data_IF_325260875435
#
_entry.id   IF_325260875435
#
_cell.length_a   1.000
_cell.length_b   1.000
_cell.length_c   1.000
_cell.angle_alpha   90.00
_cell.angle_beta   90.00
_cell.angle_gamma   90.00
#
_symmetry.space_group_name_H-M   'P 1'
#
loop_
_entity.id
_entity.type
_entity.pdbx_description
1 polymer ?
#
# COMPACT_ATOMS: atom_id res chain seq x y z
N UNK A 1 -13.88 -14.74 12.04
CA UNK A 1 -12.76 -14.60 11.04
C UNK A 1 -13.04 -13.33 10.78
N UNK A 2 -12.18 -12.64 10.60
CA UNK A 2 -12.38 -10.69 10.38
C UNK A 2 -10.97 -10.80 9.02
N UNK A 3 -11.06 -10.25 7.99
CA UNK A 3 -10.02 -9.75 7.85
C UNK A 3 -9.31 -8.48 7.51
N UNK A 4 -8.55 -7.56 7.66
CA UNK A 4 -8.12 -6.27 7.98
C UNK A 4 -7.24 -6.02 6.64
N UNK A 5 -7.58 -5.23 5.60
CA UNK A 5 -6.96 -4.90 4.28
C UNK A 5 -6.29 -3.71 4.57
N UNK A 6 -5.33 -3.14 4.51
CA UNK A 6 -4.45 -1.96 4.42
C UNK A 6 -4.39 -1.67 2.08
N UNK A 7 -4.48 -0.55 2.22
CA UNK A 7 -4.65 -0.03 0.89
C UNK A 7 -3.35 0.99 1.03
N UNK A 8 -2.47 0.90 0.03
CA UNK A 8 -1.03 1.75 0.16
C UNK A 8 -1.83 2.04 -1.76
N UNK A 9 -1.21 3.13 -1.74
CA UNK A 9 -0.83 3.96 -3.39
C UNK A 9 -0.40 2.68 -4.00
N UNK A 10 1.26 2.24 -3.28
CA UNK A 10 2.07 1.84 -4.64
C UNK A 10 2.88 2.17 -5.50
N UNK A 11 3.52 1.95 -6.27
CA UNK A 11 4.47 2.39 -7.70
C UNK A 11 4.56 1.58 -8.56
N UNK A 12 4.61 2.03 -9.84
CA UNK A 12 5.65 1.24 -10.81
C UNK A 12 6.58 1.48 -11.03
N UNK A 13 7.52 2.27 -10.21
CA UNK A 13 8.88 2.50 -10.40
C UNK A 13 9.68 2.63 -9.02
N UNK A 14 9.21 2.81 -7.67
CA UNK A 14 9.67 2.94 -6.66
C UNK A 14 8.68 1.89 -5.45
N UNK A 15 9.70 0.53 -5.19
CA UNK A 15 9.43 0.28 -4.37
C UNK A 15 9.21 0.49 -3.21
N UNK A 16 9.53 1.52 -2.54
CA UNK A 16 9.75 2.21 -0.79
C UNK A 16 8.57 2.87 -1.03
N UNK A 17 7.62 3.10 -1.70
CA UNK A 17 6.33 3.64 -1.89
C UNK A 17 5.33 2.47 -1.38
N UNK A 18 5.93 1.23 -0.97
CA UNK A 18 4.37 -0.29 -0.66
C UNK A 18 4.94 0.08 1.17
N UNK A 19 6.50 0.66 1.28
CA UNK A 19 7.16 0.37 2.84
C UNK A 19 6.15 0.55 3.73
N UNK A 20 5.91 1.64 4.17
CA UNK A 20 5.10 1.74 5.30
C UNK A 20 3.80 0.64 5.33
N UNK A 21 3.03 0.37 4.03
CA UNK A 21 1.92 -0.35 4.34
C UNK A 21 2.55 -2.10 4.79
N UNK A 22 3.91 -2.20 4.49
CA UNK A 22 4.18 -3.78 4.78
C UNK A 22 4.29 -3.62 6.47
N UNK A 23 5.10 -2.24 6.82
CA UNK A 23 5.73 -2.00 8.36
C UNK A 23 4.11 -2.31 9.21
N UNK A 24 3.37 -1.73 8.69
CA UNK A 24 1.77 -1.92 9.59
C UNK A 24 1.32 -2.78 9.49
N UNK A 25 1.09 -3.81 8.60
CA UNK A 25 0.75 -4.64 7.68
C UNK A 25 1.47 -5.99 9.07
N UNK A 26 2.70 -5.89 9.22
CA UNK A 26 3.35 -6.63 10.02
C UNK A 26 2.98 -6.21 11.67
N UNK A 27 3.34 -4.98 11.96
CA UNK A 27 2.76 -5.03 13.34
C UNK A 27 1.47 -5.61 13.72
N UNK A 28 0.56 -5.65 12.77
CA UNK A 28 -0.97 -5.65 13.34
C UNK A 28 -1.29 -7.08 13.19
N UNK A 29 -0.24 -7.93 12.14
CA UNK A 29 -0.18 -9.54 12.30
C UNK A 29 0.73 -10.11 13.60
N UNK A 30 1.34 -8.96 13.82
CA UNK A 30 1.94 -9.43 15.10
C UNK A 30 1.31 -9.16 16.67
N UNK A 31 0.29 -8.43 16.44
CA UNK A 31 -0.83 -7.95 17.70
C UNK A 31 -1.80 -9.06 17.53
N UNK A 32 -2.05 -9.81 16.70
CA UNK A 32 -3.07 -11.18 16.34
C UNK A 32 -4.75 -10.64 16.33
N UNK A 33 -4.87 -9.94 16.79
CA UNK A 33 -6.45 -8.90 16.60
C UNK A 33 -7.33 -9.43 15.43
N UNK A 34 -6.85 -9.67 14.13
CA UNK A 34 -7.47 -9.92 13.43
C UNK A 34 -7.27 -11.41 12.92
N UNK A 35 -7.54 -12.15 11.89
CA UNK A 35 -7.31 -13.51 11.87
C UNK A 35 -6.47 -13.26 10.64
N UNK A 36 -6.10 -12.62 10.13
CA UNK A 36 -5.38 -11.80 8.67
C UNK A 36 -5.73 -10.09 8.51
N UNK A 37 -4.13 -9.58 7.89
CA UNK A 37 -3.83 -9.08 7.49
C UNK A 37 -3.50 -8.83 5.93
N UNK A 38 -3.71 -8.05 4.77
CA UNK A 38 -3.83 -8.15 3.58
C UNK A 38 -3.20 -6.80 3.36
N UNK A 39 -2.67 -6.78 2.44
CA UNK A 39 -2.01 -5.98 1.61
C UNK A 39 -2.53 -5.12 0.01
N UNK A 40 -2.61 -4.19 -0.12
CA UNK A 40 -3.29 -3.90 -1.65
C UNK A 40 -3.27 -2.59 -1.79
N UNK A 41 -2.73 -2.31 -3.04
CA UNK A 41 -2.17 -1.23 -3.73
C UNK A 41 -2.82 -0.45 -5.12
N UNK A 42 -2.90 0.58 -5.33
CA UNK A 42 -3.35 1.25 -6.82
C UNK A 42 -2.20 1.05 -7.27
N UNK A 43 -1.04 1.26 -7.46
CA UNK A 43 0.00 0.69 -8.47
C UNK A 43 0.94 -0.40 -8.53
N UNK A 44 0.72 -1.12 -7.72
CA UNK A 44 1.30 -1.99 -7.72
C UNK A 44 0.29 -3.93 -7.27
N UNK A 45 1.08 -4.37 -7.75
CA UNK A 45 0.57 -6.15 -6.85
C UNK A 45 0.76 -6.10 -5.39
N UNK A 46 -0.62 -6.65 -4.82
CA UNK A 46 -1.46 -6.70 -4.95
C UNK A 46 -2.70 -5.88 -5.39
N UNK A 47 -3.04 -5.99 -6.48
CA UNK A 47 -3.49 -4.23 -6.81
C UNK A 47 -5.27 -4.50 -5.91
N UNK A 48 -5.95 -3.43 -6.27
CA UNK A 48 -7.60 -2.63 -5.83
C UNK A 48 -8.77 -4.00 -6.78
N UNK A 49 -8.60 -4.78 -7.99
CA UNK A 49 -8.83 -5.55 -9.01
C UNK A 49 -8.53 -7.13 -7.84
N UNK A 50 -7.63 -7.18 -7.16
CA UNK A 50 -7.40 -8.46 -6.61
C UNK A 50 -7.46 -8.51 -5.24
N UNK A 51 -7.25 -7.55 -4.63
CA UNK A 51 -7.17 -7.82 -2.79
C UNK A 51 -8.20 -8.45 -2.36
N UNK A 52 -9.81 -8.02 -2.85
CA UNK A 52 -10.84 -8.78 -1.90
C UNK A 52 -10.39 -10.25 -1.79
N UNK A 53 -10.35 -10.47 -3.40
CA UNK A 53 -10.67 -11.95 -4.07
C UNK A 53 -9.38 -12.77 -2.96
N UNK A 54 -8.32 -12.58 -2.65
CA UNK A 54 -7.23 -12.90 -1.70
C UNK A 54 -7.61 -13.01 0.06
N UNK A 55 -8.29 -12.46 0.41
CA UNK A 55 -9.22 -12.55 1.95
C UNK A 55 -9.47 -13.61 1.71
N UNK A 56 -9.65 -14.41 3.13
CA UNK A 56 -10.45 -15.59 3.72
C UNK A 56 -11.76 -15.30 4.50
N UNK A 57 -12.18 -14.50 4.87
CA UNK A 57 -13.17 -14.11 5.90
C UNK A 57 -14.22 -13.88 4.45
N UNK A 58 -15.36 -13.97 5.00
CA UNK A 58 -16.35 -13.09 4.63
C UNK A 58 -16.51 -11.46 5.45
N UNK A 59 -16.18 -11.41 6.18
CA UNK A 59 -16.23 -9.78 7.00
C UNK A 59 -14.75 -9.47 6.55
N UNK A 60 -15.05 -8.54 6.01
CA UNK A 60 -13.45 -7.32 5.27
C UNK A 60 -13.82 -6.14 5.74
N UNK A 61 -12.44 -5.49 6.48
CA UNK A 61 -12.55 -4.23 6.60
C UNK A 61 -11.20 -3.22 6.02
N UNK A 62 -11.39 -2.62 5.30
CA UNK A 62 -10.55 -2.36 4.01
C UNK A 62 -9.96 -0.32 4.90
N UNK A 63 -8.56 -0.19 5.02
CA UNK A 63 -8.31 1.00 5.59
C UNK A 63 -7.53 1.70 4.77
N UNK A 64 -7.62 2.89 4.06
CA UNK A 64 -7.03 3.48 3.43
C UNK A 64 -5.60 4.28 3.95
N UNK A 65 -4.73 3.53 3.38
CA UNK A 65 -3.12 3.84 4.41
C UNK A 65 -2.70 5.43 3.69
N UNK A 66 -3.58 6.50 3.70
CA UNK A 66 -3.49 8.06 3.31
C UNK A 66 -3.15 8.38 4.63
N UNK A 67 -2.69 10.04 4.74
CA UNK A 67 -2.71 10.70 5.59
C UNK A 67 -3.86 11.97 5.28
N UNK A 68 -4.44 11.88 4.35
CA UNK A 68 -5.65 12.61 4.01
C UNK A 68 -6.27 12.28 3.58
N UNK A 69 -7.77 13.27 3.43
CA UNK A 69 -8.51 12.70 2.20
C UNK A 69 -8.51 13.34 0.67
N UNK A 70 -9.17 12.56 0.07
CA UNK A 70 -9.98 13.52 -0.91
C UNK A 70 -9.66 12.09 -2.31
N UNK A 71 -9.52 13.02 -3.35
CA UNK A 71 -10.09 12.12 -5.09
C UNK A 71 -9.58 10.26 -4.52
N UNK A 72 -8.40 10.34 -4.17
CA UNK A 72 -7.77 9.18 -4.32
C UNK A 72 -8.51 8.37 -2.99
N UNK A 73 -9.18 8.48 -2.08
CA UNK A 73 -9.78 7.94 -0.60
C UNK A 73 -11.40 8.00 -1.27
N UNK A 74 -11.90 9.10 -1.61
CA UNK A 74 -12.94 9.29 -2.16
C UNK A 74 -14.06 8.85 -3.76
N UNK A 75 -12.52 8.68 -4.26
CA UNK A 75 -13.43 8.32 -5.76
C UNK A 75 -13.06 7.41 -6.68
N UNK A 76 -11.27 6.95 -6.13
CA UNK A 76 -10.29 6.00 -6.73
C UNK A 76 -10.27 5.14 -6.36
N UNK A 77 -10.08 4.23 -4.94
CA UNK A 77 -10.44 3.28 -4.29
C UNK A 77 -11.54 2.75 -3.99
N UNK A 78 -12.52 3.21 -3.93
CA UNK A 78 -13.96 3.05 -4.12
C UNK A 78 -14.59 2.59 -5.32
N UNK A 79 -13.97 3.15 -6.53
CA UNK A 79 -14.28 2.69 -7.42
C UNK A 79 -13.60 1.70 -7.90
N UNK A 80 -12.20 0.81 -7.98
CA UNK A 80 -11.89 0.35 -7.80
C UNK A 80 -11.90 -1.35 -7.44
N UNK A 81 -12.22 -0.92 -6.16
CA UNK A 81 -12.86 -2.32 -5.29
C UNK A 81 -14.29 -2.55 -5.89
N UNK A 82 -14.65 -1.39 -6.38
CA UNK A 82 -16.61 -1.80 -6.97
C UNK A 82 -17.48 -1.55 -5.86
N UNK A 83 -17.44 -0.70 -5.13
CA UNK A 83 -17.87 -0.03 -3.70
C UNK A 83 -19.24 0.74 -3.92
N UNK A 84 -19.22 0.92 -5.02
CA UNK A 84 -20.36 1.93 -5.99
C UNK A 84 -20.79 3.39 -4.72
N UNK A 85 -19.44 3.51 -4.19
CA UNK A 85 -19.45 5.01 -3.79
C UNK A 85 -18.20 6.32 -4.27
N UNK A 86 -19.08 7.43 -4.13
CA UNK A 86 -18.34 8.49 -5.05
C UNK A 86 -18.09 9.76 -3.62
N UNK A 87 -16.81 10.40 -3.50
CA UNK A 87 -17.38 11.31 -2.83
C UNK A 87 -16.94 11.42 -1.11
N UNK A 88 -17.31 12.47 -0.13
CA UNK A 88 -16.48 12.51 1.04
C UNK A 88 -17.53 11.20 1.80
N UNK A 89 -16.75 9.74 2.23
CA UNK A 89 -16.87 8.93 3.08
C UNK A 89 -17.24 9.59 4.55
N UNK A 90 -19.00 8.90 5.17
CA UNK A 90 -18.82 9.02 6.23
C UNK A 90 -18.37 8.26 7.36
N UNK A 91 -18.10 9.01 8.48
CA UNK A 91 -16.99 8.99 10.12
C UNK A 91 -17.09 7.32 10.21
N UNK A 92 -18.11 6.82 10.04
CA UNK A 92 -18.71 4.97 10.35
C UNK A 92 -18.16 4.36 9.05
N UNK A 93 -17.24 5.27 8.01
CA UNK A 93 -17.22 4.42 6.61
C UNK A 93 -18.54 3.70 5.85
N UNK A 94 -18.49 2.85 4.85
CA UNK A 94 -19.15 2.67 3.97
C UNK A 94 -18.88 1.05 3.79
N UNK A 95 -20.37 0.88 4.26
CA UNK A 95 -20.69 -0.87 4.30
C UNK A 95 -21.12 -1.20 2.39
N UNK A 96 -20.62 -2.67 2.11
CA UNK A 96 -21.59 -3.43 0.88
C UNK A 96 -21.03 -4.47 1.09
N UNK A 97 -22.48 -5.30 0.11
CA UNK A 97 -22.06 -6.83 0.35
C UNK A 97 -21.50 -6.89 -1.29
N UNK A 98 -20.39 -7.37 -1.69
CA UNK A 98 -19.65 -7.51 -2.25
C UNK A 98 -19.70 -9.41 -3.02
N UNK A 99 -20.15 -9.79 -3.53
CA UNK A 99 -20.22 -11.04 -3.87
C UNK A 99 -21.05 -11.94 -2.58
N UNK A 100 -19.92 -12.58 -1.99
CA UNK A 100 -20.49 -13.45 -0.63
C UNK A 100 -19.85 -12.23 0.11
N UNK A 101 -18.96 -11.47 0.33
CA UNK A 101 -18.28 -11.15 1.32
C UNK A 101 -18.81 -9.01 2.07
N UNK A 102 -18.88 -8.77 3.02
CA UNK A 102 -19.41 -7.79 3.75
C UNK A 102 -18.07 -6.71 3.98
N UNK A 103 -17.75 -6.02 3.07
CA UNK A 103 -16.72 -4.79 2.85
C UNK A 103 -17.19 -3.43 3.39
N UNK A 104 -16.05 -3.34 4.65
CA UNK A 104 -16.43 -1.79 5.07
C UNK A 104 -15.27 -1.24 4.87
N UNK A 105 -15.17 0.28 3.97
CA UNK A 105 -14.39 1.01 3.67
C UNK A 105 -14.56 2.23 4.64
N UNK A 106 -12.81 2.36 5.31
CA UNK A 106 -13.02 3.78 6.50
C UNK A 106 -12.86 4.61 6.07
N UNK A 107 -12.62 5.68 6.85
CA UNK A 107 -11.75 7.17 6.14
C UNK A 107 -9.98 6.34 6.49
N UNK A 108 -9.71 7.14 5.71
CA UNK A 108 -8.07 7.34 6.33
C UNK A 108 -7.55 7.80 7.11
N UNK A 109 -6.41 6.75 7.91
CA UNK A 109 -6.26 6.63 9.09
C UNK A 109 -5.77 8.12 9.11
N UNK A 110 -5.03 8.99 8.42
CA UNK A 110 -4.34 10.53 8.96
C UNK A 110 -5.62 11.19 9.47
N UNK A 111 -6.91 11.04 8.82
CA UNK A 111 -7.98 12.17 9.24
C UNK A 111 -8.74 11.76 10.78
N UNK A 112 -8.40 10.58 11.50
CA UNK A 112 -8.79 9.85 12.37
C UNK A 112 -8.43 10.91 13.81
N UNK A 113 -8.89 11.06 14.96
CA UNK A 113 -8.49 11.86 15.63
C UNK A 113 -7.93 11.49 16.73
N UNK A 114 -7.01 9.91 16.58
CA UNK A 114 -6.06 9.56 17.90
C UNK A 114 -4.87 9.97 16.92
N UNK A 115 -4.92 10.77 15.94
CA UNK A 115 -3.25 11.03 15.18
C UNK A 115 -3.15 12.60 16.43
N UNK A 116 -3.73 12.74 17.03
CA UNK A 116 -2.95 13.95 17.89
C UNK A 116 -2.51 13.25 19.24
N UNK A 117 -2.65 11.95 18.93
CA UNK A 117 -2.12 10.94 20.30
C UNK A 117 -0.52 10.66 19.63
N UNK A 118 -0.77 10.36 18.51
CA UNK A 118 0.65 10.38 17.68
C UNK A 118 1.47 11.22 17.52
N UNK A 119 0.56 12.02 17.34
CA UNK A 119 1.83 13.65 17.55
C UNK A 119 2.36 13.47 18.64
N UNK A 120 1.81 13.42 19.18
CA UNK A 120 1.95 13.57 21.11
C UNK A 120 3.76 12.57 21.53
N UNK A 121 2.85 11.54 21.04
CA UNK A 121 3.92 10.16 21.21
C UNK A 121 4.90 10.95 20.65
N UNK A 122 5.22 11.15 18.92
CA UNK A 122 6.66 11.66 18.38
C UNK A 122 7.04 12.95 18.73
N UNK A 123 6.42 14.16 19.39
CA UNK A 123 6.66 15.24 20.02
C UNK A 123 7.94 14.34 21.09
N UNK A 124 7.29 13.60 22.57
CA UNK A 124 8.20 12.98 23.60
C UNK A 124 9.20 12.19 23.38
N UNK A 125 9.67 11.67 22.35
CA UNK A 125 10.48 10.76 21.50
C UNK A 125 11.55 11.86 21.22
N UNK A 126 11.71 13.09 21.15
CA UNK A 126 12.55 13.85 21.16
C UNK A 126 12.81 14.79 22.10
N UNK A 127 11.33 15.43 23.00
CA UNK A 127 12.03 15.90 24.09
C UNK A 127 10.82 15.26 25.12
N UNK A 128 11.22 14.32 25.94
CA UNK A 128 10.67 13.21 26.93
C UNK A 128 10.28 14.22 28.04
N UNK A 129 10.77 15.38 28.35
CA UNK A 129 10.49 16.22 29.90
C UNK A 129 9.45 17.57 28.93
N UNK A 130 9.09 17.46 28.16
CA UNK A 130 8.21 18.54 27.61
C UNK A 130 7.44 19.27 28.37
N UNK A 131 7.48 20.34 28.58
CA UNK A 131 6.45 21.19 29.69
C UNK A 131 5.54 22.49 28.90
N UNK A 132 4.06 22.46 29.47
CA UNK A 132 3.17 23.26 29.20
C UNK A 132 3.59 24.75 29.12
N UNK A 133 4.58 25.06 30.15
CA UNK A 133 5.20 26.46 30.64
C UNK A 133 6.36 27.03 29.19
N UNK A 134 7.03 26.45 28.89
CA UNK A 134 7.93 26.56 28.04
C UNK A 134 8.03 25.98 26.59
N UNK A 135 7.50 25.38 26.02
CA UNK A 135 7.31 24.45 24.97
C UNK A 135 6.17 24.77 24.04
N UNK A 136 6.49 24.95 22.47
CA UNK A 136 5.74 24.96 21.49
C UNK A 136 5.81 23.59 20.78
N UNK A 137 4.60 23.48 19.99
CA UNK A 137 4.84 22.52 19.42
C UNK A 137 4.53 22.89 17.80
N UNK A 138 4.93 23.07 16.66
CA UNK A 138 4.73 22.98 15.18
C UNK A 138 4.18 21.52 15.02
N UNK A 139 3.02 21.75 14.15
CA UNK A 139 2.10 20.73 13.50
C UNK A 139 2.63 20.64 12.00
N UNK A 140 3.22 20.42 11.27
CA UNK A 140 4.28 20.33 9.93
C UNK A 140 3.38 19.70 9.01
N UNK A 141 2.41 20.28 7.94
CA UNK A 141 1.30 19.50 6.98
C UNK A 141 2.61 20.29 5.44
N UNK A 142 2.58 19.41 4.12
CA UNK A 142 2.58 19.50 3.25
C UNK A 142 2.15 21.17 2.46
N UNK A 143 0.80 21.21 2.71
CA UNK A 143 -0.28 22.21 2.09
C UNK A 143 0.33 21.88 0.79
N UNK A 144 -1.23 22.08 0.05
CA UNK A 144 -2.31 22.15 -1.44
C UNK A 144 -3.01 23.36 -1.61
N UNK A 145 -2.52 23.92 -2.62
CA UNK A 145 -3.53 25.00 -2.74
C UNK A 145 -4.96 23.92 -3.69
N UNK A 146 -4.71 23.01 -3.78
CA UNK A 146 -5.77 22.25 -4.63
C UNK A 146 -6.94 21.28 -4.09
N UNK A 147 -6.87 21.07 -2.84
CA UNK A 147 -7.71 20.57 -1.94
C UNK A 147 -7.57 20.46 -1.07
N UNK A 148 -8.90 21.61 -0.39
CA UNK A 148 -8.89 21.93 0.92
C UNK A 148 -9.23 21.45 2.19
N UNK A 149 -9.51 20.15 1.67
CA UNK A 149 -9.22 19.24 2.79
C UNK A 149 -8.38 18.64 3.45
N UNK A 150 -7.09 18.83 2.28
CA UNK A 150 -5.96 18.30 2.78
C UNK A 150 -5.44 19.12 4.38
N UNK A 151 -5.37 20.15 3.97
CA UNK A 151 -4.98 20.89 5.31
C UNK A 151 -5.41 20.83 6.49
N UNK A 152 -7.02 20.81 6.07
CA UNK A 152 -7.86 20.71 7.26
C UNK A 152 -7.92 19.72 8.53
N UNK A 153 -6.84 18.57 8.15
CA UNK A 153 -6.52 17.26 9.17
C UNK A 153 -5.43 18.11 10.12
N UNK A 154 -4.86 19.22 9.39
CA UNK A 154 -3.34 19.83 10.42
C UNK A 154 -4.21 20.54 11.34
N UNK A 155 -4.52 21.38 10.84
CA UNK A 155 -5.51 22.52 11.75
C UNK A 155 -6.12 21.95 12.87
N UNK A 156 -7.03 20.77 12.60
CA UNK A 156 -7.76 20.29 13.69
C UNK A 156 -7.17 19.22 14.61
N UNK A 157 -5.86 19.02 14.23
CA UNK A 157 -5.27 18.21 15.16
C UNK A 157 -4.17 19.16 15.81
N UNK A 158 -3.96 20.33 15.57
CA UNK A 158 -3.43 21.16 16.12
C UNK A 158 -4.22 22.07 16.78
N UNK A 159 -5.45 21.92 16.59
CA UNK A 159 -6.66 22.70 17.66
C UNK A 159 -6.78 21.46 19.19
N UNK A 160 -6.72 20.19 18.31
CA UNK A 160 -7.05 19.06 19.73
C UNK A 160 -5.83 18.96 20.48
N UNK A 161 -4.36 19.24 20.14
CA UNK A 161 -3.17 19.51 20.69
C UNK A 161 -3.25 21.12 21.65
N UNK A 162 -3.69 22.21 21.24
CA UNK A 162 -4.09 23.10 22.58
C UNK A 162 -4.73 22.77 23.31
N UNK A 163 -5.82 22.33 22.93
CA UNK A 163 -7.08 21.85 24.09
C UNK A 163 -6.39 20.75 25.03
N UNK A 164 -5.49 19.45 24.56
CA UNK A 164 -4.98 18.84 25.47
C UNK A 164 -4.19 19.73 26.50
N UNK A 165 -3.64 21.08 26.40
CA UNK A 165 -2.79 21.53 27.04
C UNK A 165 -1.12 20.70 27.63
N UNK A 166 -0.91 20.17 26.74
CA UNK A 166 0.56 19.45 26.82
C UNK A 166 1.80 20.60 26.30
N UNK A 167 1.20 21.90 25.57
CA UNK A 167 2.24 22.80 25.24
C UNK A 167 1.92 23.94 25.52
N UNK A 168 2.99 25.19 25.86
CA UNK A 168 2.38 26.44 25.57
C UNK A 168 1.27 27.22 24.43
N UNK A 169 2.06 26.46 23.27
CA UNK A 169 1.39 27.07 22.32
C UNK A 169 1.68 25.92 20.93
N UNK A 170 0.73 25.55 20.05
CA UNK A 170 0.21 24.95 19.04
C UNK A 170 0.51 25.64 17.64
N UNK A 171 1.12 25.25 16.94
CA UNK A 171 1.16 25.97 15.49
C UNK A 171 0.63 25.15 14.66
N UNK A 172 0.16 25.48 13.14
CA UNK A 172 0.06 24.52 12.29
C UNK A 172 0.60 25.87 10.80
N UNK A 173 2.31 24.72 10.69
CA UNK A 173 2.71 25.51 9.66
C UNK A 173 2.32 24.68 8.39
N UNK A 174 2.93 25.26 6.73
CA UNK A 174 2.97 24.39 6.04
C UNK A 174 4.29 24.65 5.47
N UNK A 175 4.46 23.98 4.20
CA UNK A 175 5.82 23.59 3.16
C UNK A 175 4.83 24.73 1.78
N UNK A 176 4.43 24.43 1.31
CA UNK A 176 3.76 25.14 0.35
C UNK A 176 2.08 26.29 0.11
N UNK A 177 2.63 26.66 1.35
CA UNK A 177 1.14 27.66 1.68
C UNK A 177 1.43 28.14 2.32
N UNK A 178 0.68 29.35 2.89
CA UNK A 178 0.42 29.87 4.26
C UNK A 178 -0.84 29.73 5.18
N UNK A 179 0.36 29.53 6.77
CA UNK A 179 1.37 29.73 7.02
C UNK A 179 2.57 29.12 6.66
N UNK A 180 3.76 29.66 6.13
CA UNK A 180 4.51 29.19 5.61
C UNK A 180 5.92 28.67 6.49
N UNK A 181 6.28 27.45 6.71
CA UNK A 181 7.46 26.98 7.82
C UNK A 181 8.47 27.82 8.13
N UNK A 182 9.15 27.91 7.25
CA UNK A 182 10.13 29.45 7.06
C UNK A 182 9.75 30.74 7.49
N UNK A 183 8.40 30.95 7.71
CA UNK A 183 8.02 31.91 8.81
C UNK A 183 8.21 31.14 10.63
N UNK A 184 8.33 30.37 11.02
CA UNK A 184 8.17 29.95 12.32
C UNK A 184 9.02 30.82 13.00
N UNK A 185 10.19 31.42 13.30
CA UNK A 185 10.89 32.61 14.07
C UNK A 185 9.95 33.89 14.44
N UNK A 186 9.11 34.11 13.62
CA UNK A 186 8.39 35.29 13.57
C UNK A 186 6.69 34.89 14.62
N UNK A 187 6.32 33.87 14.42
CA UNK A 187 4.99 33.50 15.13
C UNK A 187 5.39 32.61 16.10
N UNK A 188 6.58 31.94 16.81
CA UNK A 188 6.59 31.14 17.49
C UNK A 188 7.38 31.57 19.03
N UNK A 189 7.14 31.76 20.21
CA UNK A 189 7.35 32.51 21.27
C UNK A 189 7.93 31.56 22.51
N UNK A 190 7.62 30.63 22.20
CA UNK A 190 8.31 29.77 23.35
C UNK A 190 9.95 29.26 23.13
N UNK A 191 10.76 29.13 24.34
CA UNK A 191 12.29 28.94 24.17
C UNK A 191 12.16 27.50 23.86
N UNK A 192 11.54 26.38 23.44
CA UNK A 192 11.71 25.29 23.34
C UNK A 192 10.22 24.75 22.39
N UNK A 193 10.65 24.27 21.04
CA UNK A 193 10.01 24.50 19.98
C UNK A 193 10.26 22.91 19.20
N UNK A 194 9.34 21.95 19.28
CA UNK A 194 9.44 20.76 18.80
C UNK A 194 8.23 21.06 17.52
N UNK A 195 8.97 20.09 16.80
CA UNK A 195 8.13 19.84 15.31
C UNK A 195 7.93 18.64 14.94
N UNK A 196 6.52 18.31 14.48
CA UNK A 196 6.59 17.26 14.18
C UNK A 196 5.95 16.92 12.55
N UNK A 197 6.33 16.12 11.59
CA UNK A 197 6.03 16.58 10.68
C UNK A 197 4.65 15.10 9.99
N UNK A 198 3.92 16.08 9.43
CA UNK A 198 2.43 15.07 9.32
C UNK A 198 2.49 14.62 7.94
N UNK A 199 3.38 13.62 7.87
CA UNK A 199 4.07 13.21 6.69
C UNK A 199 3.47 11.99 6.72
N UNK A 200 2.82 10.89 5.78
CA UNK A 200 3.18 9.15 5.85
C UNK A 200 4.33 8.97 5.45
N UNK A 201 5.41 8.88 5.87
CA UNK A 201 6.38 8.55 5.43
C UNK A 201 7.92 9.25 5.31
N UNK A 202 9.27 9.09 6.01
CA UNK A 202 10.61 9.88 5.23
C UNK A 202 10.38 10.19 4.14
N UNK A 203 10.75 10.95 3.32
CA UNK A 203 11.27 11.41 2.14
C UNK A 203 11.94 12.54 1.75
N UNK A 204 12.32 13.31 0.57
CA UNK A 204 12.96 14.37 0.56
C UNK A 204 13.17 15.65 1.84
N UNK A 205 11.32 15.60 1.40
CA UNK A 205 11.00 16.75 2.18
C UNK A 205 11.56 17.35 3.75
N UNK A 206 10.98 16.03 4.03
CA UNK A 206 11.43 15.31 5.75
C UNK A 206 12.78 15.56 6.17
N UNK A 207 13.83 15.29 5.33
CA UNK A 207 15.21 15.06 5.15
C UNK A 207 15.98 16.07 4.62
N UNK A 208 15.82 17.26 4.01
CA UNK A 208 16.10 17.94 3.26
C UNK A 208 15.41 19.77 3.66
N UNK A 209 14.40 19.58 2.89
CA UNK A 209 13.58 20.62 2.12
C UNK A 209 12.75 21.37 3.91
N UNK A 210 12.77 21.11 4.90
CA UNK A 210 11.96 21.09 6.13
C UNK A 210 13.30 21.82 6.78
N UNK A 211 14.51 20.65 7.32
CA UNK A 211 15.85 21.09 7.69
C UNK A 211 16.34 22.64 6.93
N UNK A 212 16.17 22.30 5.87
CA UNK A 212 16.88 23.71 4.87
C UNK A 212 15.56 25.28 5.31
N UNK A 213 14.49 24.89 4.69
CA UNK A 213 13.89 25.97 5.08
C UNK A 213 13.62 26.28 7.09
N UNK A 214 14.13 25.67 7.59
CA UNK A 214 14.38 25.96 9.00
C UNK A 214 15.16 26.30 9.65
N UNK A 215 16.10 25.99 8.92
CA UNK A 215 17.85 26.22 9.23
C UNK A 215 18.45 25.39 10.15
N UNK A 216 17.91 23.73 10.04
CA UNK A 216 17.96 22.76 10.89
C UNK A 216 19.02 22.35 10.57
N UNK A 217 20.35 21.81 11.45
CA UNK A 217 21.68 20.89 11.17
C UNK A 217 21.63 19.68 11.63
N UNK A 218 20.11 18.89 12.45
CA UNK A 218 20.40 17.83 12.89
C UNK A 218 18.49 17.85 13.72
N UNK A 219 18.65 16.52 14.30
CA UNK A 219 17.46 16.91 15.68
C UNK A 219 17.40 17.39 16.31
N UNK A 220 18.64 17.65 16.41
CA UNK A 220 18.65 19.00 17.77
C UNK A 220 19.23 20.56 17.24
N UNK A 221 18.30 21.59 17.13
CA UNK A 221 19.29 22.78 16.52
C UNK A 221 19.09 24.07 17.40
N UNK A 222 19.92 25.27 18.36
CA UNK A 222 20.02 25.69 18.93
C UNK A 222 20.18 27.24 17.98
N UNK A 223 19.20 28.44 18.50
CA UNK A 223 19.05 29.36 17.60
C UNK A 223 19.35 30.60 18.71
N UNK A 224 20.47 31.36 18.92
CA UNK A 224 20.70 32.15 19.69
C UNK A 224 20.17 33.36 19.73
N UNK A 225 19.71 33.57 18.51
CA UNK A 225 19.45 35.16 17.90
C UNK A 225 17.94 34.86 16.78
N UNK A 226 17.32 34.89 18.33
CA UNK A 226 15.68 34.64 17.85
C UNK A 226 15.35 36.08 17.79
N UNK A 227 13.50 36.46 17.10
CA UNK A 227 13.13 37.58 17.37
C UNK A 227 12.25 37.88 18.80
N UNK A 228 11.76 36.20 19.68
CA UNK A 228 11.53 35.96 20.93
C UNK A 228 12.41 35.70 21.77
N UNK A 229 14.17 35.88 21.64
CA UNK A 229 14.37 35.48 22.44
C UNK A 229 15.38 33.82 22.14
N UNK A 230 16.55 33.56 22.64
CA UNK A 230 17.18 31.61 22.05
C UNK A 230 15.92 30.80 22.72
N UNK A 231 15.76 30.20 21.27
CA UNK A 231 15.35 29.31 20.97
C UNK A 231 16.04 27.72 20.87
N UNK A 232 15.58 26.23 21.14
CA UNK A 232 15.81 25.24 20.61
C UNK A 232 15.18 24.42 20.31
N UNK A 233 15.44 24.30 18.77
CA UNK A 233 14.14 23.12 17.78
C UNK A 233 15.15 21.67 17.61
N UNK A 234 14.09 20.93 18.43
CA UNK A 234 13.53 19.54 18.38
C UNK A 234 12.80 19.11 17.08
N UNK A 235 13.45 18.46 16.06
CA UNK A 235 12.87 18.00 15.20
C UNK A 235 12.54 16.47 14.85
N UNK A 236 11.43 16.32 15.02
CA UNK A 236 10.95 14.70 15.31
C UNK A 236 10.67 14.00 14.12
N UNK A 237 11.21 12.48 14.15
CA UNK A 237 10.46 12.00 12.55
C UNK A 237 9.42 12.38 12.37
N UNK A 238 8.91 11.62 11.16
CA UNK A 238 6.97 12.08 10.66
C UNK A 238 6.21 11.41 11.27
N UNK A 239 5.32 11.42 11.43
CA UNK A 239 3.95 11.01 11.92
C UNK A 239 3.61 9.82 11.55
N UNK A 240 3.60 9.23 10.66
CA UNK A 240 3.38 8.09 9.67
C UNK A 240 4.26 7.04 9.72
N UNK A 241 5.68 7.31 10.39
CA UNK A 241 6.39 6.32 10.94
C UNK A 241 6.42 5.70 12.30
N UNK A 242 5.46 6.66 12.97
CA UNK A 242 5.21 5.75 14.55
C UNK A 242 4.54 4.68 14.55
N UNK A 243 4.73 3.93 15.28
CA UNK A 243 4.00 2.53 16.08
C UNK A 243 2.87 2.76 15.97
N UNK A 244 2.23 3.62 17.11
CA UNK A 244 1.22 3.73 17.41
C UNK A 244 -0.30 4.11 16.48
N UNK A 245 0.88 4.47 15.44
CA UNK A 245 -0.35 4.31 14.28
C UNK A 245 -1.37 3.23 13.94
N UNK A 246 -0.71 2.02 14.16
CA UNK A 246 -1.07 0.60 14.14
C UNK A 246 -2.51 0.89 15.32
N UNK A 247 -2.50 1.29 16.35
CA UNK A 247 -3.44 2.17 17.28
C UNK A 247 -4.91 2.71 16.73
N UNK A 248 -4.38 3.69 15.97
CA UNK A 248 -5.47 4.46 15.02
C UNK A 248 -6.01 3.94 13.98
N UNK A 249 -5.13 2.90 13.19
CA UNK A 249 -5.44 1.72 12.13
C UNK A 249 -6.83 0.57 12.94
N UNK A 250 -6.41 0.22 14.18
CA UNK A 250 -7.65 -0.41 14.80
C UNK A 250 -8.90 0.47 15.34
N UNK A 251 -8.69 1.50 15.86
CA UNK A 251 -9.36 2.25 16.17
C UNK A 251 -10.75 2.11 14.73
N UNK A 252 -9.95 2.75 13.90
CA UNK A 252 -10.74 2.99 13.01
C UNK A 252 -12.02 1.59 12.03
N UNK A 253 -11.04 0.72 12.58
CA UNK A 253 -11.81 -0.70 12.08
C UNK A 253 -12.47 -1.23 12.78
N UNK A 254 -12.68 -0.91 14.54
CA UNK A 254 -13.71 -1.27 15.27
C UNK A 254 -14.89 -0.18 15.31
N UNK A 255 -14.79 1.27 14.95
CA UNK A 255 -15.46 2.30 14.76
C UNK A 255 -16.12 2.24 13.10
N UNK A 256 -15.91 1.22 12.59
CA UNK A 256 -16.56 0.93 10.83
C UNK A 256 -18.18 0.46 11.23
N UNK A 257 -19.18 0.91 10.31
CA UNK A 257 -20.38 0.65 10.31
C UNK A 257 -20.04 -0.58 9.91
N UNK A 258 -21.21 -0.90 10.98
CA UNK A 258 -21.65 -2.71 11.51
C UNK A 258 -20.44 -3.51 11.34
N UNK A 259 -19.06 -3.13 12.18
CA UNK A 259 -18.30 -3.83 12.49
C UNK A 259 -18.65 -4.96 13.68
N UNK A 260 -17.74 -5.93 13.83
CA UNK A 260 -18.44 -6.75 14.77
C UNK A 260 -17.37 -7.91 15.41
N UNK A 261 -17.28 -7.90 16.74
CA UNK A 261 -16.19 -8.60 16.93
C UNK A 261 -16.33 -10.29 16.78
N UNK A 262 -17.46 -10.61 16.36
CA UNK A 262 -18.53 -11.85 15.98
C UNK A 262 -16.90 -12.25 14.34
N UNK A 263 -17.42 -11.15 13.58
CA UNK A 263 -16.93 -11.44 12.35
C UNK A 263 -18.05 -11.83 11.45
N UNK A 264 -17.37 -12.80 10.47
CA UNK A 264 -18.18 -13.65 9.01
C UNK A 264 -17.04 -15.23 9.43
N UNK A 265 -18.06 -15.62 8.40
CA UNK A 265 -17.62 -16.89 8.29
C UNK A 265 -16.41 -16.81 6.90
N UNK A 266 -15.75 -18.28 6.85
CA UNK A 266 -14.58 -18.79 5.87
C UNK A 266 -15.22 -17.99 4.82
N UNK A 267 -14.42 -17.47 3.54
CA UNK A 267 -14.93 -17.54 2.40
C UNK A 267 -14.38 -18.54 1.85
N UNK A 268 -16.04 -20.04 1.06
CA UNK A 268 -15.75 -20.95 0.81
C UNK A 268 -14.97 -21.05 -0.81
N UNK A 269 -15.17 -20.00 -1.44
CA UNK A 269 -14.10 -20.08 -2.79
C UNK A 269 -13.03 -19.89 -2.50
N UNK A 270 -12.54 -18.95 -1.63
CA UNK A 270 -10.65 -18.51 -1.75
C UNK A 270 -10.71 -20.31 -1.16
N UNK A 271 -11.08 -20.87 0.22
CA UNK A 271 -10.75 -21.87 1.00
C UNK A 271 -10.76 -23.30 -0.29
N UNK A 272 -11.84 -23.46 -1.03
CA UNK A 272 -11.73 -24.35 -1.88
C UNK A 272 -10.39 -24.55 -3.04
N UNK A 273 -10.35 -22.81 -3.41
CA UNK A 273 -8.74 -22.69 -4.19
C UNK A 273 -7.30 -22.68 -3.92
N UNK A 274 -7.46 -22.75 -2.37
CA UNK A 274 -6.17 -22.96 -1.11
C UNK A 274 -6.34 -24.37 -0.91
N UNK A 275 -7.15 -25.19 -1.14
CA UNK A 275 -7.29 -26.45 -0.40
C UNK A 275 -6.67 -27.00 -2.23
N UNK A 276 -7.20 -26.88 -3.11
CA UNK A 276 -6.92 -27.34 -4.44
C UNK A 276 -5.35 -27.27 -4.73
N UNK A 277 -4.81 -26.48 -4.02
CA UNK A 277 -3.62 -25.69 -3.98
C UNK A 277 -2.43 -26.32 -3.30
N UNK A 278 -2.67 -26.60 -1.91
CA UNK A 278 -1.84 -27.28 -1.30
C UNK A 278 -2.14 -29.10 -1.65
N UNK A 279 -2.85 -29.52 -2.00
CA UNK A 279 -3.10 -31.20 -2.66
C UNK A 279 -2.27 -31.06 -3.38
N UNK A 280 -2.05 -29.56 -4.52
CA UNK A 280 -0.67 -30.05 -5.72
C UNK A 280 0.66 -29.47 -5.12
N UNK A 281 0.66 -28.71 -4.09
CA UNK A 281 1.83 -28.14 -3.88
C UNK A 281 2.51 -29.42 -2.32
N UNK A 282 1.77 -30.40 -2.14
CA UNK A 282 2.07 -31.82 -1.59
C UNK A 282 2.84 -32.64 -2.42
N UNK A 283 2.55 -32.53 -3.96
CA UNK A 283 3.23 -33.49 -4.56
C UNK A 283 4.15 -32.75 -5.15
N UNK A 284 4.38 -31.59 -5.14
CA UNK A 284 5.96 -31.22 -6.04
C UNK A 284 5.53 -30.23 -7.29
N UNK A 285 5.16 -29.04 -6.91
CA UNK A 285 4.76 -28.29 -8.43
C UNK A 285 5.15 -26.91 -8.81
N UNK A 286 5.30 -26.65 -10.22
CA UNK A 286 5.64 -25.28 -10.08
C UNK A 286 4.36 -24.37 -10.76
N UNK A 287 4.57 -23.19 -10.31
CA UNK A 287 3.62 -22.26 -11.00
C UNK A 287 4.56 -20.73 -11.30
N UNK A 288 4.59 -20.75 -12.48
CA UNK A 288 5.18 -19.37 -13.26
C UNK A 288 6.64 -19.97 -13.43
N UNK A 289 7.06 -19.03 -12.41
CA UNK A 289 8.93 -19.22 -12.37
C UNK A 289 9.16 -19.61 -11.18
N UNK A 290 8.30 -20.73 -10.61
CA UNK A 290 8.37 -21.09 -9.06
C UNK A 290 8.75 -22.58 -9.07
N UNK A 291 9.14 -22.89 -8.38
CA UNK A 291 9.69 -24.68 -8.04
C UNK A 291 8.93 -24.80 -6.81
N UNK A 292 8.10 -25.55 -6.34
CA UNK A 292 7.24 -25.85 -4.89
C UNK A 292 7.52 -27.19 -4.33
N UNK A 293 8.41 -27.79 -3.51
CA UNK A 293 8.85 -28.93 -3.26
C UNK A 293 7.90 -28.98 -1.50
N UNK A 294 7.71 -29.97 -1.63
CA UNK A 294 7.63 -30.60 0.15
C UNK A 294 8.86 -30.73 0.69
N UNK A 295 8.95 -30.58 1.26
CA UNK A 295 10.19 -30.38 2.68
C UNK A 295 9.94 -30.49 4.18
N UNK A 296 10.58 -32.03 4.39
CA UNK A 296 10.37 -32.22 5.67
C UNK A 296 9.10 -31.93 6.43
N UNK A 297 7.83 -32.02 6.03
CA UNK A 297 6.52 -31.35 6.44
C UNK A 297 6.42 -29.99 6.29
N UNK A 298 7.04 -29.28 6.11
CA UNK A 298 6.88 -27.57 5.23
C UNK A 298 7.02 -27.80 3.80
N UNK A 299 7.42 -26.80 3.24
CA UNK A 299 7.50 -26.52 1.89
C UNK A 299 9.05 -25.74 1.64
N UNK A 300 9.60 -25.99 0.03
CA UNK A 300 10.54 -25.18 0.11
C UNK A 300 10.09 -24.62 -1.29
N UNK A 301 10.09 -23.74 -1.37
CA UNK A 301 10.16 -22.54 -2.83
C UNK A 301 11.35 -21.89 -3.24
N UNK A 302 11.72 -22.40 -4.36
CA UNK A 302 12.55 -21.11 -4.82
C UNK A 302 12.43 -20.96 -6.48
N UNK A 303 13.11 -20.36 -7.33
CA UNK A 303 12.86 -20.28 -8.68
C UNK A 303 13.07 -21.57 -9.33
N UNK A 304 12.90 -21.82 -10.98
CA UNK A 304 12.37 -22.91 -11.68
C UNK A 304 13.88 -23.37 -11.64
N UNK A 305 14.23 -22.52 -12.83
CA UNK A 305 16.05 -22.04 -13.02
C UNK A 305 16.59 -22.80 -12.12
N UNK A 306 17.20 -22.69 -10.64
CA UNK A 306 17.66 -23.23 -9.48
C UNK A 306 17.30 -24.31 -8.87
N UNK A 307 16.61 -25.10 -9.72
CA UNK A 307 16.40 -26.38 -9.78
C UNK A 307 17.77 -27.87 -9.59
N UNK A 308 17.66 -28.31 -8.51
CA UNK A 308 18.80 -29.28 -8.42
C UNK A 308 20.17 -28.42 -7.62
N UNK A 309 20.10 -27.19 -7.64
CA UNK A 309 21.37 -25.87 -6.51
C UNK A 309 21.35 -26.53 -5.64
N UNK A 310 22.46 -26.53 -4.98
CA UNK A 310 22.86 -26.73 -3.95
C UNK A 310 22.11 -25.85 -2.35
N UNK A 311 21.75 -25.84 -1.34
CA UNK A 311 20.73 -25.00 -0.18
C UNK A 311 21.51 -24.23 0.21
N UNK A 312 23.33 -24.75 -0.23
CA UNK A 312 24.39 -23.78 1.02
C UNK A 312 24.40 -22.57 -0.39
N UNK A 313 24.46 -22.82 -1.56
CA UNK A 313 24.40 -21.89 -2.64
C UNK A 313 22.98 -20.62 -2.94
N UNK A 314 22.14 -20.70 -2.10
CA UNK A 314 21.19 -20.04 -1.92
C UNK A 314 20.56 -19.50 -1.14
N UNK A 315 20.19 -17.96 -0.91
CA UNK A 315 19.99 -17.09 0.67
C UNK A 315 18.66 -17.92 0.64
N UNK A 316 18.38 -18.37 1.95
CA UNK A 316 17.49 -19.08 2.42
C UNK A 316 16.69 -17.70 3.45
N UNK A 317 15.44 -18.04 3.23
CA UNK A 317 14.50 -17.41 3.85
C UNK A 317 13.02 -17.99 4.25
N UNK A 318 13.12 -17.96 5.58
CA UNK A 318 11.93 -18.42 6.36
C UNK A 318 10.31 -18.20 6.66
N UNK A 319 10.44 -16.66 6.58
CA UNK A 319 8.86 -16.07 6.54
C UNK A 319 8.50 -15.51 5.10
N UNK A 320 6.94 -15.52 5.41
CA UNK A 320 6.30 -14.91 3.90
C UNK A 320 6.73 -13.61 3.49
N UNK A 321 7.45 -12.61 4.49
CA UNK A 321 7.33 -10.77 4.43
C UNK A 321 9.07 -11.45 3.75
N UNK A 322 10.51 -11.99 4.63
CA UNK A 322 11.35 -12.32 3.70
C UNK A 322 11.22 -13.36 2.28
N UNK A 323 10.26 -13.70 1.71
CA UNK A 323 10.18 -13.93 0.51
C UNK A 323 9.56 -12.86 0.17
N UNK A 324 9.27 -12.33 0.03
CA UNK A 324 8.64 -10.96 -0.27
C UNK A 324 9.91 -10.06 -0.42
N UNK A 325 10.19 -9.56 0.35
CA UNK A 325 11.15 -8.47 0.23
C UNK A 325 12.56 -9.16 -0.70
N UNK A 326 12.90 -10.11 -1.12
CA UNK A 326 13.66 -11.07 -1.86
C UNK A 326 13.19 -10.73 -3.04
N UNK A 327 12.15 -10.73 -3.63
CA UNK A 327 11.38 -11.08 -5.02
C UNK A 327 10.65 -9.98 -5.47
N UNK A 328 10.61 -8.55 -4.64
CA UNK A 328 10.22 -7.37 -4.82
C UNK A 328 10.81 -6.42 -5.65
N UNK A 329 11.92 -7.15 -6.12
CA UNK A 329 13.10 -6.61 -7.33
C UNK A 329 13.34 -7.64 -7.61
N UNK A 330 13.51 -7.30 -9.20
CA UNK A 330 14.22 -7.92 -10.17
C UNK A 330 16.11 -8.46 -9.77
N UNK A 331 16.42 -9.16 -11.00
CA UNK A 331 17.73 -9.28 -10.69
C UNK A 331 18.96 -7.89 -10.87
N UNK A 332 18.06 -7.15 -11.91
CA UNK A 332 18.81 -5.79 -12.15
C UNK A 332 18.90 -5.16 -10.75
N UNK A 333 18.01 -5.51 -9.92
CA UNK A 333 17.76 -4.35 -8.40
C UNK A 333 16.37 -3.45 -8.82
N UNK A 334 15.45 -3.49 -10.10
CA UNK A 334 14.86 -2.66 -10.29
C UNK A 334 13.16 -3.25 -9.20
N UNK A 335 12.63 -2.39 -9.18
CA UNK A 335 11.04 -2.83 -8.91
C UNK A 335 10.12 -3.50 -9.69
N UNK A 336 9.53 -4.71 -9.04
CA UNK A 336 8.21 -5.20 -10.17
C UNK A 336 7.35 -5.00 -9.55
N UNK A 337 6.48 -4.20 -10.18
CA UNK A 337 5.18 -4.02 -9.61
C UNK A 337 3.95 -4.64 -10.18
N UNK A 338 4.74 -5.66 -11.21
CA UNK A 338 3.60 -6.64 -11.35
C UNK A 338 4.20 -8.03 -11.35
N UNK A 339 3.55 -8.34 -10.59
CA UNK A 339 4.75 -9.97 -9.76
C UNK A 339 4.77 -11.44 -10.98
N UNK A 340 3.78 -10.85 -11.95
CA UNK A 340 3.70 -12.20 -12.83
C UNK A 340 4.75 -11.78 -14.11
N UNK A 341 5.04 -10.99 -14.26
CA UNK A 341 6.57 -10.43 -15.24
C UNK A 341 7.42 -11.55 -15.18
N UNK A 342 8.11 -11.99 -15.91
CA UNK A 342 9.15 -13.06 -16.62
C UNK A 342 10.30 -12.73 -15.79
N UNK A 343 10.79 -11.97 -14.66
CA UNK A 343 11.56 -11.21 -14.02
C UNK A 343 11.90 -11.51 -12.35
N UNK A 344 11.28 -12.86 -11.73
CA UNK A 344 11.57 -13.31 -10.87
C UNK A 344 12.99 -13.50 -10.54
N UNK A 345 13.88 -13.05 -9.60
CA UNK A 345 15.27 -12.84 -9.64
C UNK A 345 15.34 -14.49 -8.90
N UNK A 346 16.75 -15.17 -9.42
CA UNK A 346 17.30 -16.32 -8.83
C UNK A 346 18.01 -16.36 -7.58
N UNK A 347 18.58 -17.06 -7.30
CA UNK A 347 19.42 -17.16 -6.02
C UNK A 347 18.84 -17.39 -4.70
N UNK A 348 17.15 -17.75 -4.53
CA UNK A 348 16.62 -17.53 -3.05
C UNK A 348 16.18 -19.25 -2.78
N UNK A 349 15.99 -19.20 -1.62
CA UNK A 349 14.92 -20.49 -1.10
C UNK A 349 14.20 -19.70 -0.06
N UNK A 350 12.62 -20.34 -0.06
CA UNK A 350 12.17 -19.82 0.84
C UNK A 350 11.54 -21.27 1.85
N UNK A 351 11.90 -21.48 3.08
CA UNK A 351 11.00 -22.74 3.84
C UNK A 351 10.25 -21.77 4.53
N UNK A 352 8.68 -22.19 4.05
CA UNK A 352 7.38 -22.02 4.92
C UNK A 352 6.79 -23.29 5.23
N UNK A 353 5.87 -22.79 6.62
CA UNK A 353 4.74 -23.96 7.17
C UNK A 353 3.85 -24.52 6.14
N UNK A 354 2.58 -25.08 5.98
CA UNK A 354 1.74 -25.21 5.50
C UNK A 354 0.57 -24.17 5.37
N UNK A 355 0.96 -23.13 6.82
CA UNK A 355 0.27 -22.02 7.02
C UNK A 355 0.40 -21.00 6.76
N UNK A 356 1.73 -20.79 6.62
CA UNK A 356 2.59 -19.73 5.97
C UNK A 356 2.29 -19.32 4.30
N UNK A 357 2.13 -20.61 3.90
CA UNK A 357 2.37 -21.27 2.56
C UNK A 357 1.60 -20.22 1.65
N UNK A 358 0.41 -19.79 1.91
CA UNK A 358 -0.64 -19.49 1.45
C UNK A 358 -0.34 -17.74 0.95
N UNK A 359 0.16 -17.53 2.40
CA UNK A 359 0.76 -15.66 2.60
C UNK A 359 1.93 -15.48 1.50
N UNK A 360 2.80 -16.43 1.44
CA UNK A 360 4.08 -16.55 0.83
C UNK A 360 3.96 -16.74 -0.73
N UNK A 361 2.72 -17.49 -0.98
CA UNK A 361 2.24 -17.41 -2.31
C UNK A 361 1.69 -16.26 -2.96
N UNK A 362 0.73 -15.61 -2.19
CA UNK A 362 0.45 -14.41 -2.27
C UNK A 362 1.15 -13.27 -2.37
N UNK A 363 2.17 -13.33 -1.69
CA UNK A 363 3.92 -11.79 -1.58
C UNK A 363 4.27 -12.37 -3.30
N UNK A 364 4.65 -13.60 -3.42
CA UNK A 364 5.78 -14.33 -4.96
C UNK A 364 4.39 -14.08 -6.12
N UNK A 365 3.24 -14.33 -6.40
CA UNK A 365 1.88 -14.04 -6.98
C UNK A 365 0.70 -13.82 -7.09
N UNK A 366 0.10 -12.39 -6.38
CA UNK A 366 -0.97 -12.11 -6.07
C UNK A 366 -2.35 -12.43 -6.64
N UNK A 367 -3.13 -13.20 -6.07
CA UNK A 367 -4.37 -13.43 -6.87
C UNK A 367 -4.49 -14.41 -7.79
N UNK A 368 -2.71 -15.08 -8.02
CA UNK A 368 -3.05 -16.05 -9.62
C UNK A 368 -3.36 -17.73 -8.87
N UNK A 369 -3.55 -18.15 -7.54
CA UNK A 369 -3.93 -19.25 -7.69
C UNK A 369 -5.48 -19.12 -7.09
N UNK A 370 -6.21 -17.93 -6.89
CA UNK A 370 -7.69 -17.81 -7.08
C UNK A 370 -8.09 -17.30 -8.33
N UNK A 371 -7.41 -16.81 -8.96
CA UNK A 371 -7.57 -16.54 -10.55
C UNK A 371 -7.30 -17.75 -11.56
N UNK A 372 -6.56 -18.67 -11.17
CA UNK A 372 -6.35 -19.92 -11.90
C UNK A 372 -7.69 -20.88 -11.42
N UNK A 373 -7.67 -20.85 -9.92
CA UNK A 373 -8.82 -22.01 -9.28
C UNK A 373 -10.11 -21.44 -10.31
N UNK A 374 -10.51 -20.17 -10.05
CA UNK A 374 -11.72 -19.98 -10.67
C UNK A 374 -12.14 -20.17 -12.42
N UNK A 375 -10.84 -19.62 -12.79
CA UNK A 375 -10.93 -20.24 -14.45
C UNK A 375 -10.98 -21.66 -14.64
N UNK A 376 -10.36 -22.20 -13.84
CA UNK A 376 -10.51 -24.27 -14.44
C UNK A 376 -12.12 -24.43 -13.79
N UNK A 377 -12.52 -23.96 -12.95
CA UNK A 377 -13.78 -23.79 -12.46
C UNK A 377 -15.03 -22.87 -12.91
N UNK A 378 -14.59 -22.83 -14.76
CA UNK A 378 -15.49 -21.75 -15.36
C UNK A 378 -16.43 -20.32 -14.37
N UNK A 379 -15.66 -19.94 -13.53
CA UNK A 379 -15.93 -18.74 -12.83
C UNK A 379 -15.44 -17.68 -12.81
N UNK A 380 -14.66 -17.76 -13.36
CA UNK A 380 -13.42 -16.44 -13.51
C UNK A 380 -14.35 -15.54 -14.85
N UNK A 381 -14.64 -14.34 -14.41
CA UNK A 381 -15.21 -13.17 -15.35
C UNK A 381 -14.09 -12.65 -15.91
N UNK A 382 -13.99 -12.20 -17.18
CA UNK A 382 -12.81 -11.67 -17.38
C UNK A 382 -13.35 -9.81 -17.81
N UNK A 383 -12.98 -8.97 -17.60
CA UNK A 383 -13.19 -7.58 -17.69
C UNK A 383 -12.43 -7.17 -19.19
N UNK A 384 -13.33 -6.89 -20.00
CA UNK A 384 -13.05 -6.06 -21.55
C UNK A 384 -12.41 -4.65 -21.25
N UNK A 385 -11.48 -4.82 -22.32
CA UNK A 385 -10.64 -2.89 -22.12
C UNK A 385 -11.52 -2.01 -22.15
N UNK A 386 -12.45 -1.79 -22.75
CA UNK A 386 -13.72 -0.85 -22.93
C UNK A 386 -13.64 -0.23 -21.35
N UNK A 387 -14.31 -1.31 -20.80
CA UNK A 387 -14.62 -1.85 -18.94
C UNK A 387 -13.57 -0.93 -18.22
N UNK A 388 -12.69 -1.53 -18.51
CA UNK A 388 -11.30 -1.08 -18.23
C UNK A 388 -10.76 0.77 -17.79
N UNK A 389 -11.15 1.36 -19.26
CA UNK A 389 -10.22 2.05 -19.80
C UNK A 389 -11.85 3.12 -19.12
N UNK A 390 -13.03 2.84 -19.38
CA UNK A 390 -14.15 3.75 -19.21
C UNK A 390 -14.13 3.89 -17.89
N UNK A 391 -13.31 3.47 -16.85
CA UNK A 391 -13.32 3.66 -15.35
C UNK A 391 -11.98 4.59 -14.86
N UNK A 392 -11.90 4.89 -16.09
CA UNK A 392 -9.95 5.82 -15.98
C UNK A 392 -10.46 7.32 -16.02
N UNK A 393 -9.78 7.80 -14.36
CA UNK A 393 -10.25 9.54 -14.41
C UNK A 393 -8.80 10.27 -14.30
N UNK A 394 -9.20 11.62 -13.95
CA UNK A 394 -7.86 12.40 -14.40
C UNK A 394 -6.99 11.99 -15.41
N UNK A 395 -5.67 12.34 -15.04
CA UNK A 395 -4.46 11.71 -16.02
C UNK A 395 -4.60 10.77 -17.04
N UNK A 396 -5.48 9.58 -16.28
CA UNK A 396 -5.61 8.22 -16.94
C UNK A 396 -6.94 8.51 -18.01
N UNK A 397 -7.90 9.46 -18.01
CA UNK A 397 -8.91 9.53 -18.64
C UNK A 397 -8.76 9.22 -20.26
N UNK A 398 -7.80 10.04 -20.74
CA UNK A 398 -6.78 9.95 -22.07
C UNK A 398 -6.95 8.24 -22.80
N UNK A 399 -6.86 7.26 -21.93
CA UNK A 399 -7.08 6.16 -22.27
C UNK A 399 -8.06 5.46 -22.96
N UNK A 400 -9.50 6.40 -22.63
CA UNK A 400 -10.71 6.02 -22.95
C UNK A 400 -10.89 6.61 -24.48
N UNK A 401 -9.94 6.59 -25.03
CA UNK A 401 -9.72 6.61 -26.58
C UNK A 401 -8.52 6.23 -27.05
N UNK A 402 -8.04 5.38 -26.90
CA UNK A 402 -6.94 4.91 -27.64
C UNK A 402 -7.96 3.65 -28.39
N UNK A 403 -7.18 3.27 -29.65
CA UNK A 403 -7.64 2.67 -30.79
C UNK A 403 -7.75 1.17 -30.64
N UNK A 404 -8.28 0.20 -30.89
CA UNK A 404 -8.01 -1.30 -30.39
C UNK A 404 -6.44 -1.55 -31.29
N UNK A 405 -5.63 -1.00 -32.31
CA UNK A 405 -4.56 -0.99 -33.14
C UNK A 405 -3.90 -0.83 -31.87
N UNK A 406 -3.74 0.46 -31.12
CA UNK A 406 -3.06 1.08 -30.09
C UNK A 406 -3.20 0.18 -29.03
N UNK A 407 -4.34 -0.44 -28.43
CA UNK A 407 -4.15 -1.21 -27.20
C UNK A 407 -3.75 -2.12 -27.30
N UNK A 408 -3.67 -3.14 -29.13
CA UNK A 408 -3.32 -4.23 -29.39
C UNK A 408 -1.70 -4.07 -29.40
N UNK A 409 -1.18 -3.04 -29.70
CA UNK A 409 0.48 -2.76 -30.19
C UNK A 409 1.38 -2.73 -28.44
N UNK A 410 0.53 -2.12 -27.73
CA UNK A 410 1.44 -2.01 -26.44
C UNK A 410 0.57 -3.31 -25.89
N UNK A 411 0.35 -3.87 -25.59
CA UNK A 411 -0.37 -5.75 -24.84
C UNK A 411 0.69 -6.25 -25.85
N UNK A 412 1.20 -5.97 -27.20
CA UNK A 412 2.52 -6.95 -27.64
C UNK A 412 3.25 -7.08 -27.30
N UNK A 413 4.13 -5.44 -26.29
CA UNK A 413 5.43 -5.27 -26.00
C UNK A 413 5.17 -5.68 -24.89
N UNK A 414 4.01 -4.80 -24.00
CA UNK A 414 4.24 -4.88 -22.06
C UNK A 414 3.48 -6.36 -21.70
N UNK A 415 2.66 -7.30 -22.48
CA UNK A 415 2.42 -8.47 -22.24
C UNK A 415 3.39 -9.74 -22.32
N UNK A 416 4.06 -9.26 -23.53
CA UNK A 416 5.20 -10.35 -24.19
C UNK A 416 5.64 -10.76 -22.72
N UNK A 417 6.34 -9.89 -22.14
CA UNK A 417 7.39 -10.28 -20.73
C UNK A 417 6.61 -10.57 -19.46
N UNK A 418 4.98 -10.77 -19.35
CA UNK A 418 3.96 -11.51 -18.58
C UNK A 418 3.73 -12.87 -18.70
N UNK A 419 3.82 -13.60 -17.54
CA UNK A 419 3.40 -14.59 -18.01
C UNK A 419 1.94 -15.28 -17.94
N UNK A 420 0.55 -14.40 -17.49
CA UNK A 420 -0.61 -14.24 -18.04
C UNK A 420 -1.11 -14.37 -19.38
N UNK A 421 -2.16 -14.98 -19.48
CA UNK A 421 -2.95 -15.20 -20.85
C UNK A 421 -3.72 -13.89 -20.88
N UNK A 422 -4.23 -13.15 -21.37
CA UNK A 422 -5.19 -12.04 -21.60
C UNK A 422 -6.66 -12.36 -21.94
N UNK A 423 -6.87 -12.98 -20.52
CA UNK A 423 -8.31 -13.31 -21.20
C UNK A 423 -9.34 -12.21 -21.42
N UNK A 424 -9.27 -11.11 -20.91
CA UNK A 424 -9.92 -9.63 -21.80
C UNK A 424 -9.41 -9.10 -23.07
N UNK A 425 -8.49 -9.32 -23.13
CA UNK A 425 -8.43 -9.43 -25.19
C UNK A 425 -8.62 -10.63 -25.87
N UNK A 426 -9.59 -11.56 -25.04
CA UNK A 426 -10.20 -12.61 -26.12
C UNK A 426 -9.48 -14.25 -25.95
N UNK A 427 -7.84 -13.93 -25.70
CA UNK A 427 -7.15 -15.29 -25.39
C UNK A 427 -7.69 -16.23 -25.25
N UNK A 428 -7.04 -17.59 -25.38
CA UNK A 428 -7.89 -18.55 -25.05
C UNK A 428 -6.89 -19.17 -24.00
N UNK A 429 -7.49 -19.64 -22.75
CA UNK A 429 -6.27 -20.37 -21.76
C UNK A 429 -7.38 -21.39 -21.57
N UNK A 430 -7.00 -22.69 -22.25
CA UNK A 430 -7.52 -24.13 -22.14
C UNK A 430 -7.31 -24.83 -20.73
N UNK A 431 -5.78 -24.62 -20.17
CA UNK A 431 -5.44 -25.10 -18.69
C UNK A 431 -4.79 -23.97 -18.51
N UNK A 432 -4.74 -24.55 -17.36
CA UNK A 432 -3.81 -23.58 -16.33
C UNK A 432 -2.65 -24.44 -15.41
N UNK A 433 -2.03 -23.78 -14.41
CA UNK A 433 -0.84 -24.57 -13.58
C UNK A 433 -1.48 -25.74 -12.93
N UNK A 434 -2.78 -25.84 -12.70
CA UNK A 434 -3.64 -27.09 -11.72
C UNK A 434 -3.56 -28.08 -12.46
N UNK A 435 -3.42 -27.99 -13.91
CA UNK A 435 -3.56 -29.21 -14.84
C UNK A 435 -1.86 -29.34 -15.37
N UNK A 436 -1.13 -29.03 -14.84
CA UNK A 436 0.26 -29.35 -14.62
C UNK A 436 1.17 -28.25 -15.62
N UNK A 437 0.78 -27.09 -16.36
CA UNK A 437 1.28 -25.92 -17.39
C UNK A 437 1.48 -24.96 -16.36
N UNK A 438 2.91 -24.79 -15.91
CA UNK A 438 3.53 -23.89 -15.02
C UNK A 438 2.99 -22.20 -15.25
N UNK A 439 3.16 -22.45 -16.69
CA UNK A 439 3.11 -20.97 -17.45
C UNK A 439 1.51 -20.52 -17.64
N UNK A 440 0.44 -21.53 -17.29
CA UNK A 440 -1.16 -21.23 -17.79
C UNK A 440 -1.32 -19.82 -16.82
N UNK A 441 -1.27 -18.90 -17.05
CA UNK A 441 -2.18 -18.06 -16.06
C UNK A 441 -3.27 -17.48 -16.14
N UNK A 442 -4.45 -17.23 -15.93
CA UNK A 442 -5.37 -16.18 -16.52
C UNK A 442 -4.87 -14.55 -16.30
N UNK A 443 -5.55 -13.76 -17.20
CA UNK A 443 -5.33 -12.61 -17.25
C UNK A 443 -6.67 -11.67 -16.86
N UNK A 444 -7.68 -11.81 -15.86
CA UNK A 444 -8.85 -11.59 -16.30
C UNK A 444 -9.37 -9.89 -16.75
N UNK A 445 -8.10 -9.06 -16.42
CA UNK A 445 -8.56 -7.83 -16.73
C UNK A 445 -6.96 -6.97 -17.07
N UNK A 446 -6.79 -5.88 -17.35
CA UNK A 446 -5.85 -5.38 -18.06
C UNK A 446 -5.15 -4.49 -17.04
N UNK A 447 -3.71 -4.80 -16.54
CA UNK A 447 -3.74 -4.43 -15.21
C UNK A 447 -3.09 -2.74 -15.83
N UNK A 448 -2.35 -2.37 -14.03
CA UNK A 448 -2.13 -0.77 -14.23
C UNK A 448 -1.40 -0.12 -14.48
N UNK A 449 0.21 -1.00 -14.91
CA UNK A 449 0.97 -0.85 -15.74
C UNK A 449 0.58 -1.03 -17.07
N UNK A 450 0.06 -1.99 -17.58
CA UNK A 450 -0.70 -1.53 -18.76
C UNK A 450 -1.25 -0.12 -19.38
N UNK A 451 -2.29 -0.01 -18.16
CA UNK A 451 -3.07 1.08 -18.03
C UNK A 451 -1.91 2.49 -18.33
N UNK A 452 -1.11 2.58 -17.50
CA UNK A 452 0.21 3.29 -17.48
C UNK A 452 0.66 3.55 -19.00
N UNK A 453 0.97 2.53 -19.94
CA UNK A 453 1.76 2.16 -21.16
C UNK A 453 0.40 2.75 -21.72
N UNK A 454 -0.19 2.20 -22.15
CA UNK A 454 -1.43 2.95 -22.96
C UNK A 454 -1.79 4.69 -22.94
N UNK A 455 -1.54 4.96 -21.94
CA UNK A 455 -1.42 6.76 -21.69
C UNK A 455 -0.51 7.31 -22.09
N UNK A 456 0.59 6.49 -22.23
CA UNK A 456 2.04 7.45 -22.75
C UNK A 456 1.77 7.00 -23.99
N UNK A 457 1.31 5.63 -25.06
CA UNK A 457 1.01 5.81 -26.41
C UNK A 457 0.49 6.96 -26.83
N UNK A 458 -1.00 6.61 -26.25
CA UNK A 458 -1.92 8.08 -26.46
C UNK A 458 -1.72 9.42 -26.17
N UNK A 459 -0.65 9.28 -25.83
CA UNK A 459 0.16 10.84 -25.35
C UNK A 459 1.14 10.99 -26.81
N UNK A 460 1.65 10.05 -27.21
CA UNK A 460 2.84 10.27 -27.70
C UNK A 460 3.88 10.54 -27.39
N UNK A 461 4.33 9.94 -25.85
CA UNK A 461 4.79 9.92 -25.91
C UNK A 461 6.03 8.63 -25.06
N UNK A 462 5.22 7.46 -25.49
CA UNK A 462 5.83 6.15 -25.54
C UNK A 462 7.07 5.77 -26.68
N UNK A 463 8.34 5.82 -25.91
CA UNK A 463 9.22 6.10 -27.15
C UNK A 463 10.21 7.19 -26.71
N UNK A 464 10.42 8.04 -25.20
CA UNK A 464 11.58 8.76 -25.47
C UNK A 464 11.44 8.40 -24.64
N UNK A 465 12.96 8.23 -24.20
CA UNK A 465 13.56 8.07 -22.95
C UNK A 465 13.50 9.40 -22.00
N UNK A 466 12.53 9.12 -20.67
CA UNK A 466 12.18 10.41 -19.68
C UNK A 466 12.89 10.76 -18.84
N UNK A 467 14.21 10.74 -19.11
CA UNK A 467 15.04 11.69 -18.30
C UNK A 467 14.23 12.88 -17.55
N UNK A 468 13.54 12.52 -16.70
CA UNK A 468 12.58 13.35 -15.88
C UNK A 468 12.99 13.01 -14.40
N UNK A 469 13.14 12.74 -13.81
CA UNK A 469 13.55 12.43 -12.51
C UNK A 469 12.75 13.75 -11.35
N UNK A 470 11.13 13.75 -11.03
CA UNK A 470 10.41 14.63 -9.84
C UNK A 470 10.19 13.23 -9.23
#
# INVERSE_FOLDING_TARGET
MRSLVLIGHGSHLNGESAGAVYRYAELLRARGLYDEVVEGYWKEEPSLRQVLRTTRSTDVTVIPMFISEGYFTETVIPRELGLGHQGPVPEGGVARVLGGKTVRYTLPYGVHPGMADVILARAREVLPDLSAQDTALIVLGHGTTRNENSNRVIYCNAEQLRASGHFAEVHALFLDEDPKVGTWPEVVRSPRVVVVPFFASEGWHTLETIPEDMGLTGEVTVFPENPHGPQTVYYARPVGTHASVADVILHLAEEARGASERGGDEDRTHAEAWAAFLALARQGTRVGEALITPHGGLFEIRHALDEGRPSDDLTTVVTPEGLRDLTRRDEGGHHRPVHTFRTLPRGWRAVLSEADLPRGMHSLYPAVVEESYAHQTHTLRATPWPTTARRQTGIYTKVQRATPEQVEAVSREVCSRCLKTRLWAGEKLPLTFFAGVPGAIPCPEACTYFIAEVREEVSGKRGQETVSGE
#
